data_IF_339863793785
#
_entry.id   IF_339863793785
#
_cell.length_a   1.000
_cell.length_b   1.000
_cell.length_c   1.000
_cell.angle_alpha   90.00
_cell.angle_beta   90.00
_cell.angle_gamma   90.00
#
_symmetry.space_group_name_H-M   'P 1'
#
loop_
_entity.id
_entity.type
_entity.pdbx_description
1 polymer ?
#
# COMPACT_ATOMS: atom_id res chain seq x y z
N UNK A 1 -69.50 -19.27 -14.11
CA UNK A 1 -68.46 -18.34 -13.91
C UNK A 1 -67.87 -19.21 -14.38
N UNK A 2 -67.10 -18.46 -15.14
CA UNK A 2 -65.80 -18.59 -16.02
C UNK A 2 -64.38 -19.27 -14.59
N UNK A 3 -63.93 -20.83 -14.32
CA UNK A 3 -63.22 -21.01 -13.82
C UNK A 3 -61.89 -19.73 -13.98
N UNK A 4 -61.31 -19.53 -13.14
CA UNK A 4 -59.76 -18.33 -13.20
C UNK A 4 -59.34 -19.49 -14.18
N UNK A 5 -58.43 -18.91 -15.31
CA UNK A 5 -57.34 -19.54 -15.79
C UNK A 5 -56.38 -20.07 -15.13
N UNK A 6 -55.71 -20.78 -14.57
CA UNK A 6 -54.50 -21.12 -13.64
C UNK A 6 -52.81 -20.43 -14.12
N UNK A 7 -52.99 -19.54 -15.21
CA UNK A 7 -51.90 -18.91 -16.14
C UNK A 7 -52.53 -17.46 -15.52
N UNK A 8 -53.94 -17.13 -15.24
CA UNK A 8 -54.23 -15.70 -14.64
C UNK A 8 -53.59 -15.80 -12.90
N UNK A 9 -53.89 -16.97 -12.53
CA UNK A 9 -53.15 -17.47 -11.12
C UNK A 9 -52.02 -17.22 -10.63
N UNK A 10 -50.92 -17.43 -11.43
CA UNK A 10 -49.58 -17.59 -11.81
C UNK A 10 -48.91 -15.96 -12.00
N UNK A 11 -50.05 -15.48 -13.17
CA UNK A 11 -49.56 -13.79 -13.10
C UNK A 11 -49.48 -12.91 -12.06
N UNK A 12 -50.76 -13.21 -11.66
CA UNK A 12 -51.18 -12.12 -10.27
C UNK A 12 -50.22 -11.99 -8.91
N UNK A 13 -50.09 -13.78 -9.02
CA UNK A 13 -48.65 -14.00 -7.79
C UNK A 13 -47.48 -13.58 -7.98
N UNK A 14 -47.05 -13.75 -9.34
CA UNK A 14 -45.67 -12.99 -10.08
C UNK A 14 -45.94 -11.52 -9.54
N UNK A 15 -46.99 -10.99 -10.13
CA UNK A 15 -47.15 -9.51 -9.73
C UNK A 15 -47.24 -8.66 -8.54
N UNK A 16 -48.27 -9.79 -7.59
CA UNK A 16 -48.01 -9.27 -5.57
C UNK A 16 -47.01 -9.16 -5.80
N UNK A 17 -45.82 -10.61 -5.91
CA UNK A 17 -44.63 -10.95 -5.59
C UNK A 17 -43.71 -9.85 -6.09
N UNK A 18 -43.73 -9.37 -7.42
CA UNK A 18 -42.69 -8.13 -7.49
C UNK A 18 -42.97 -7.18 -7.00
N UNK A 19 -44.02 -6.34 -6.58
CA UNK A 19 -44.74 -5.39 -5.98
C UNK A 19 -44.23 -5.60 -4.46
N UNK A 20 -44.36 -6.59 -3.63
CA UNK A 20 -43.88 -7.14 -2.35
C UNK A 20 -42.59 -6.37 -2.16
N UNK A 21 -41.64 -7.40 -3.15
CA UNK A 21 -40.18 -7.14 -3.31
C UNK A 21 -39.31 -5.71 -3.27
N UNK A 22 -40.40 -5.18 -4.48
CA UNK A 22 -40.28 -3.58 -4.75
C UNK A 22 -40.49 -2.46 -3.90
N UNK A 23 -41.53 -2.65 -2.87
CA UNK A 23 -41.82 -1.98 -1.81
C UNK A 23 -41.03 -0.87 -0.95
N UNK A 24 -40.08 -1.89 -0.73
CA UNK A 24 -38.40 -1.16 0.37
C UNK A 24 -37.64 -0.34 -0.52
N UNK A 25 -37.67 -0.65 -1.79
CA UNK A 25 -37.12 0.18 -3.07
C UNK A 25 -37.52 1.61 -3.51
N UNK A 26 -39.10 1.59 -3.24
CA UNK A 26 -39.64 2.90 -3.21
C UNK A 26 -39.88 3.40 -1.96
N UNK A 27 -40.52 3.19 -0.84
CA UNK A 27 -40.26 3.63 0.21
C UNK A 27 -39.19 3.67 1.25
N UNK A 28 -38.38 3.33 0.55
CA UNK A 28 -36.78 3.70 1.05
C UNK A 28 -36.88 3.60 2.90
N UNK A 29 -37.20 2.27 2.94
CA UNK A 29 -37.65 1.62 4.62
C UNK A 29 -36.29 1.24 5.07
N UNK A 30 -36.44 1.49 5.86
CA UNK A 30 -34.71 0.76 7.09
C UNK A 30 -34.93 -0.66 6.82
N UNK A 31 -35.62 -1.37 6.97
CA UNK A 31 -35.44 -2.71 6.23
C UNK A 31 -35.95 -2.97 4.90
N UNK A 32 -35.16 -4.36 4.81
CA UNK A 32 -34.69 -4.79 3.39
C UNK A 32 -34.09 -4.59 2.36
N UNK A 33 -33.86 -5.66 1.38
CA UNK A 33 -32.73 -5.28 0.56
C UNK A 33 -33.69 -4.53 -0.70
N UNK A 34 -32.82 -3.60 -0.63
CA UNK A 34 -33.33 -2.26 -1.79
C UNK A 34 -32.09 -2.38 -3.22
N UNK A 35 -32.89 -1.95 -4.21
CA UNK A 35 -32.03 -1.46 -5.64
C UNK A 35 -30.62 -0.56 -5.01
N UNK A 36 -29.21 -1.09 -5.41
CA UNK A 36 -28.39 -0.23 -5.09
C UNK A 36 -28.04 0.41 -6.18
N UNK A 37 -28.13 1.45 -5.59
CA UNK A 37 -28.22 3.24 -6.38
C UNK A 37 -26.78 3.75 -6.62
N UNK A 38 -26.30 4.07 -7.88
CA UNK A 38 -25.03 3.94 -8.24
C UNK A 38 -24.78 5.77 -8.08
N UNK A 39 -23.25 5.92 -7.78
CA UNK A 39 -22.93 7.52 -7.09
C UNK A 39 -23.66 8.74 -7.87
N UNK A 40 -24.37 8.56 -9.61
CA UNK A 40 -24.77 9.46 -9.70
C UNK A 40 -26.20 10.11 -9.44
N UNK A 41 -26.72 8.74 -9.02
CA UNK A 41 -28.10 8.74 -8.07
C UNK A 41 -28.08 8.80 -6.91
N UNK A 42 -27.46 8.75 -6.03
CA UNK A 42 -27.31 8.54 -4.77
C UNK A 42 -26.31 10.13 -4.30
N UNK A 43 -25.66 10.16 -4.88
CA UNK A 43 -24.06 11.12 -4.34
C UNK A 43 -23.33 10.83 -3.48
N UNK A 44 -22.30 10.97 -3.59
CA UNK A 44 -21.13 9.93 -2.90
C UNK A 44 -20.13 11.05 -3.38
N UNK A 45 -18.67 10.31 -2.84
CA UNK A 45 -17.13 10.89 -2.91
C UNK A 45 -16.91 10.36 -4.33
N UNK A 46 -16.15 10.64 -5.37
CA UNK A 46 -15.40 10.61 -6.20
C UNK A 46 -14.11 11.01 -6.20
N UNK A 47 -12.96 10.51 -6.03
CA UNK A 47 -11.37 10.95 -6.26
C UNK A 47 -10.73 10.29 -6.69
N UNK A 48 -9.62 10.81 -7.11
CA UNK A 48 -8.46 10.20 -7.65
C UNK A 48 -6.83 10.86 -7.44
N UNK A 49 -6.37 10.00 -6.83
CA UNK A 49 -5.15 9.64 -6.14
C UNK A 49 -3.98 9.38 -6.71
N UNK A 50 -3.02 10.50 -6.89
CA UNK A 50 -1.62 10.21 -7.09
C UNK A 50 -0.65 9.26 -6.34
N UNK A 51 -0.24 7.99 -6.61
CA UNK A 51 0.69 7.55 -6.05
C UNK A 51 2.35 8.27 -5.92
N UNK A 52 3.00 8.53 -4.72
CA UNK A 52 4.43 8.63 -4.78
C UNK A 52 5.00 7.32 -5.07
N UNK A 53 5.15 6.88 -6.34
CA UNK A 53 5.82 5.56 -7.12
C UNK A 53 7.53 5.91 -6.58
N UNK A 54 8.13 6.90 -6.55
CA UNK A 54 9.38 7.16 -6.20
C UNK A 54 9.85 6.59 -4.70
N UNK A 55 8.93 6.94 -3.65
CA UNK A 55 8.78 6.57 -2.54
C UNK A 55 9.23 4.95 -2.41
N UNK A 56 8.28 3.97 -2.84
CA UNK A 56 8.25 2.88 -3.24
C UNK A 56 9.43 2.36 -3.53
N UNK A 57 10.24 2.90 -4.78
CA UNK A 57 11.88 2.85 -5.17
C UNK A 57 12.68 2.56 -4.16
N UNK A 58 12.31 4.28 -3.24
CA UNK A 58 13.52 4.34 -1.93
C UNK A 58 12.88 3.14 -0.75
N UNK A 59 12.46 2.84 -1.17
CA UNK A 59 11.76 1.67 -0.15
C UNK A 59 12.15 0.33 -0.01
N UNK A 60 12.52 0.36 -1.72
CA UNK A 60 12.64 -1.23 -2.07
C UNK A 60 14.09 -1.13 -1.88
N UNK A 61 15.10 -0.05 -2.31
CA UNK A 61 16.58 -0.12 -2.10
C UNK A 61 16.74 0.07 -0.70
N UNK A 62 16.01 0.65 0.08
CA UNK A 62 16.26 0.73 1.75
C UNK A 62 15.93 -0.92 2.06
N UNK A 63 15.24 -1.62 1.53
CA UNK A 63 15.40 -3.15 1.90
C UNK A 63 16.42 -3.94 1.75
N UNK A 64 16.99 -3.82 0.23
CA UNK A 64 17.83 -4.24 -0.17
C UNK A 64 19.49 -4.12 0.30
N UNK A 65 19.36 -2.74 0.60
CA UNK A 65 20.59 -2.33 1.42
C UNK A 65 20.91 -2.81 2.66
N UNK A 66 19.90 -3.18 3.58
CA UNK A 66 19.75 -4.43 4.53
C UNK A 66 19.61 -5.25 4.38
N UNK A 67 19.67 -6.26 3.33
CA UNK A 67 19.64 -7.31 3.04
C UNK A 67 21.31 -7.72 2.63
N UNK A 68 21.76 -6.49 1.70
CA UNK A 68 23.24 -6.73 1.90
C UNK A 68 23.86 -6.81 2.96
N UNK A 69 23.77 -6.12 3.66
CA UNK A 69 24.22 -5.62 5.11
C UNK A 69 24.17 -7.33 5.54
N UNK A 70 23.13 -7.87 5.82
CA UNK A 70 22.70 -9.06 6.34
C UNK A 70 23.51 -9.66 5.81
N UNK A 71 23.60 -10.04 4.45
CA UNK A 71 24.27 -11.05 3.58
C UNK A 71 25.54 -11.17 3.90
N UNK A 72 26.11 -9.90 4.16
CA UNK A 72 27.96 -9.91 4.56
C UNK A 72 28.37 -9.98 5.80
N UNK A 73 27.29 -9.92 6.63
CA UNK A 73 27.62 -9.82 8.03
C UNK A 73 27.71 -11.36 8.58
N UNK A 74 26.40 -12.45 7.47
CA UNK A 74 26.66 -13.56 7.51
C UNK A 74 27.53 -14.66 7.21
N UNK A 75 28.56 -13.44 5.89
CA UNK A 75 29.18 -14.88 5.42
C UNK A 75 30.62 -14.02 5.62
N UNK A 76 30.81 -12.99 6.79
CA UNK A 76 32.10 -12.47 7.53
C UNK A 76 32.75 -11.93 6.06
N UNK A 77 32.03 -11.46 5.26
CA UNK A 77 32.59 -10.27 4.25
C UNK A 77 33.10 -8.85 4.95
N UNK A 78 34.13 -8.40 4.71
CA UNK A 78 33.89 -7.21 5.34
C UNK A 78 34.26 -6.15 4.23
N UNK A 79 33.42 -4.73 4.76
CA UNK A 79 32.68 -3.53 4.03
C UNK A 79 32.49 -2.28 4.62
N UNK A 80 32.49 -1.20 3.60
CA UNK A 80 32.45 -0.27 4.57
C UNK A 80 31.99 0.87 3.30
N UNK A 81 31.15 2.32 3.91
CA UNK A 81 30.72 3.28 3.37
C UNK A 81 29.37 2.78 2.26
N UNK A 82 28.54 1.87 3.11
CA UNK A 82 27.01 1.52 2.49
C UNK A 82 26.04 2.54 2.84
N UNK A 83 25.72 3.38 1.83
CA UNK A 83 25.12 4.25 1.83
C UNK A 83 24.00 4.18 0.49
N UNK A 84 23.20 4.56 0.31
CA UNK A 84 21.82 5.20 -0.81
C UNK A 84 22.18 6.41 -0.95
N UNK A 85 22.47 6.32 -2.38
CA UNK A 85 23.06 7.56 -3.68
C UNK A 85 22.13 7.56 -4.65
N UNK A 86 21.39 9.00 -4.55
CA UNK A 86 20.13 9.53 -4.92
C UNK A 86 18.89 8.72 -5.09
N UNK A 87 18.62 8.06 -4.16
CA UNK A 87 17.51 7.26 -3.53
C UNK A 87 17.40 5.80 -4.60
N UNK A 88 18.26 5.86 -5.33
CA UNK A 88 18.34 4.16 -6.65
C UNK A 88 19.64 3.63 -6.83
N UNK A 89 20.55 4.02 -5.88
CA UNK A 89 21.53 3.00 -5.97
C UNK A 89 22.17 2.81 -4.41
N UNK A 90 22.65 1.54 -4.75
CA UNK A 90 23.26 1.46 -3.20
C UNK A 90 24.65 1.65 -3.44
N UNK A 91 25.95 1.66 -2.60
CA UNK A 91 26.99 1.91 -2.93
C UNK A 91 27.67 1.45 -2.02
N UNK A 92 28.96 0.63 -1.90
CA UNK A 92 29.88 -0.22 -0.84
C UNK A 92 31.19 -0.31 -1.06
N UNK A 93 32.04 -0.42 -0.52
CA UNK A 93 33.85 -0.73 -0.57
C UNK A 93 33.76 -1.73 -0.16
N UNK A 94 34.46 -2.90 -0.47
CA UNK A 94 34.63 -4.29 -0.07
C UNK A 94 36.38 -3.92 0.49
N UNK A 95 36.52 -4.30 1.96
CA UNK A 95 38.12 -3.95 2.19
C UNK A 95 38.97 -5.50 1.99
N UNK A 96 38.28 -6.46 1.85
CA UNK A 96 39.74 -7.44 1.12
C UNK A 96 39.21 -7.61 -0.53
N UNK A 97 39.95 -7.79 -1.00
CA UNK A 97 39.66 -8.02 -2.49
C UNK A 97 39.85 -9.70 -3.16
N UNK A 98 40.21 -10.77 -1.87
CA UNK A 98 39.63 -12.06 -2.28
C UNK A 98 38.24 -11.89 -2.30
N UNK A 99 37.52 -11.47 -1.26
CA UNK A 99 35.78 -11.68 -1.23
C UNK A 99 35.10 -10.84 -2.12
N UNK A 100 35.98 -10.55 -3.16
CA UNK A 100 35.22 -9.65 -4.56
C UNK A 100 34.12 -10.58 -5.29
N UNK A 101 34.95 -11.74 -5.56
CA UNK A 101 34.39 -12.94 -5.79
C UNK A 101 33.43 -13.31 -5.20
N UNK A 102 33.65 -14.12 -4.23
CA UNK A 102 32.38 -13.87 -3.56
C UNK A 102 31.03 -13.63 -2.74
N UNK A 103 31.44 -11.84 -2.65
CA UNK A 103 29.89 -10.88 -2.89
C UNK A 103 29.74 -10.93 -4.40
N UNK A 104 30.17 -10.60 -5.22
CA UNK A 104 29.73 -10.71 -6.25
C UNK A 104 28.73 -11.88 -6.82
N UNK A 105 28.94 -13.22 -6.37
CA UNK A 105 28.00 -14.54 -6.65
C UNK A 105 27.17 -14.28 -5.76
N UNK A 106 27.18 -13.91 -4.05
CA UNK A 106 25.89 -13.65 -3.48
C UNK A 106 25.17 -12.81 -4.19
N UNK A 107 25.51 -11.84 -4.21
CA UNK A 107 24.67 -10.86 -4.46
C UNK A 107 23.72 -11.42 -5.70
N UNK A 108 24.65 -12.02 -6.99
CA UNK A 108 24.01 -12.04 -8.03
C UNK A 108 22.38 -13.36 -7.80
N UNK A 109 22.96 -14.17 -6.61
CA UNK A 109 21.94 -15.25 -6.64
C UNK A 109 21.15 -15.10 -5.54
N UNK A 110 21.58 -14.23 -5.00
CA UNK A 110 20.02 -13.82 -3.28
C UNK A 110 19.63 -12.30 -4.25
N UNK A 111 19.95 -11.44 -4.64
CA UNK A 111 19.40 -10.43 -5.56
C UNK A 111 18.87 -10.17 -6.98
N UNK A 112 17.64 -10.50 -7.06
CA UNK A 112 17.26 -10.77 -8.40
C UNK A 112 16.71 -9.53 -9.27
N UNK A 113 17.08 -9.25 -10.11
CA UNK A 113 16.94 -8.34 -11.30
C UNK A 113 17.80 -6.57 -10.25
N UNK A 114 18.93 -7.07 -10.29
CA UNK A 114 20.04 -6.15 -10.01
C UNK A 114 20.79 -5.53 -11.21
N UNK A 115 21.61 -4.65 -11.34
CA UNK A 115 22.64 -4.19 -12.09
C UNK A 115 23.66 -4.09 -10.80
N UNK A 116 24.34 -5.10 -11.41
CA UNK A 116 25.65 -4.45 -10.19
C UNK A 116 27.65 -4.40 -10.76
N UNK A 117 27.81 -2.82 -10.65
CA UNK A 117 28.83 -2.57 -11.51
C UNK A 117 30.14 -2.38 -10.17
N UNK A 118 31.15 -2.91 -10.85
CA UNK A 118 31.95 -2.71 -10.09
C UNK A 118 33.24 -2.16 -10.15
N UNK A 119 33.92 -1.53 -9.84
CA UNK A 119 35.34 -0.61 -10.21
C UNK A 119 36.23 -1.11 -8.60
N UNK A 120 37.04 -1.94 -8.98
CA UNK A 120 37.84 -2.06 -7.78
C UNK A 120 37.21 -3.03 -6.53
N UNK A 121 37.74 -2.75 -5.53
CA UNK A 121 36.81 -2.61 -4.17
C UNK A 121 35.66 -2.01 -4.47
N UNK A 122 35.01 -1.20 -5.08
CA UNK A 122 34.08 -0.37 -5.23
C UNK A 122 32.90 -0.99 -5.88
N UNK A 123 31.47 -1.15 -5.45
CA UNK A 123 30.29 -1.62 -5.89
C UNK A 123 29.22 -0.98 -6.12
N UNK A 124 28.58 -0.93 -7.24
CA UNK A 124 27.22 0.14 -7.10
C UNK A 124 26.43 -1.03 -7.83
N UNK A 125 25.35 -1.00 -6.60
CA UNK A 125 24.12 -1.96 -6.93
C UNK A 125 23.06 -0.98 -7.44
N UNK A 126 22.22 -1.11 -8.04
CA UNK A 126 21.15 -0.60 -9.46
C UNK A 126 20.17 -1.38 -9.22
N UNK A 127 18.55 -0.77 -9.46
CA UNK A 127 17.83 -1.67 -9.26
C UNK A 127 17.58 -2.14 -11.62
N UNK A 128 17.26 -2.56 -12.11
CA UNK A 128 17.03 -2.91 -13.39
C UNK A 128 15.78 -2.38 -13.84
N UNK A 129 15.57 -1.77 -15.08
CA UNK A 129 14.28 -0.98 -15.02
C UNK A 129 12.99 -1.85 -15.27
N UNK A 130 13.34 -3.10 -15.57
CA UNK A 130 12.39 -4.18 -15.26
C UNK A 130 11.66 -4.00 -13.67
N UNK A 131 12.53 -5.03 -13.08
CA UNK A 131 12.65 -4.51 -11.59
C UNK A 131 11.91 -3.09 -11.03
N UNK A 132 12.44 -2.16 -11.81
CA UNK A 132 11.85 -0.83 -10.97
C UNK A 132 10.05 -0.82 -11.28
N UNK A 133 9.73 -1.13 -12.42
CA UNK A 133 9.07 -1.52 -13.29
C UNK A 133 7.87 -2.12 -12.14
N UNK A 134 8.31 -3.14 -11.96
CA UNK A 134 7.23 -4.01 -11.07
C UNK A 134 7.12 -3.82 -9.91
N UNK A 135 8.41 -2.91 -8.52
CA UNK A 135 8.16 -2.52 -7.75
C UNK A 135 7.11 -1.46 -7.78
N UNK A 136 6.95 -0.04 -8.64
CA UNK A 136 6.13 0.55 -9.61
C UNK A 136 4.99 0.16 -9.30
N UNK A 137 4.39 -1.09 -9.91
CA UNK A 137 3.25 -1.68 -10.06
C UNK A 137 2.58 -2.59 -9.02
N UNK A 138 3.49 -2.92 -8.42
CA UNK A 138 3.40 -3.80 -6.78
C UNK A 138 2.94 -2.53 -5.77
N UNK A 139 3.75 -1.34 -5.73
CA UNK A 139 3.50 -0.22 -4.58
C UNK A 139 1.64 0.32 -5.26
N UNK A 140 1.10 0.13 -6.47
CA UNK A 140 0.13 0.76 -7.01
C UNK A 140 -0.98 -0.66 -6.42
N UNK A 141 -0.65 -1.83 -6.76
CA UNK A 141 -1.54 -2.77 -6.40
C UNK A 141 -2.02 -2.80 -4.99
N UNK A 142 -0.49 -2.65 -3.90
CA UNK A 142 -0.72 -2.80 -2.60
C UNK A 142 -1.44 -1.55 -2.10
N UNK A 143 -1.54 -0.20 -2.69
CA UNK A 143 -2.02 1.27 -2.47
C UNK A 143 -4.08 0.83 -2.42
N UNK A 144 -4.22 -0.38 -4.09
CA UNK A 144 -5.44 -0.26 -4.18
C UNK A 144 -5.92 -1.27 -3.04
N UNK A 145 -5.32 -2.42 -2.80
CA UNK A 145 -5.95 -2.83 -1.59
C UNK A 145 -5.82 -2.35 -0.33
N UNK A 146 -4.89 -1.69 0.05
CA UNK A 146 -5.15 -0.90 1.19
C UNK A 146 -6.15 0.10 1.55
N UNK A 147 -6.39 0.72 0.52
CA UNK A 147 -7.38 1.93 0.20
C UNK A 147 -8.66 1.41 0.54
N UNK A 148 -9.13 -0.17 -0.35
CA UNK A 148 -10.12 -1.13 -0.31
C UNK A 148 -10.16 -1.46 1.31
N UNK A 149 -9.54 -1.78 2.05
CA UNK A 149 -9.33 -2.24 3.48
C UNK A 149 -10.00 -1.38 4.42
N UNK A 150 -9.44 -0.35 4.20
CA UNK A 150 -9.65 0.80 5.19
C UNK A 150 -11.13 1.31 4.94
N UNK A 151 -11.60 1.54 3.41
CA UNK A 151 -12.48 1.35 3.54
C UNK A 151 -14.06 0.89 3.85
N UNK A 152 -13.57 -0.85 3.63
CA UNK A 152 -14.21 -1.58 4.05
C UNK A 152 -14.13 -1.63 5.88
N UNK A 153 -12.99 -1.26 6.33
CA UNK A 153 -13.40 -1.46 8.34
C UNK A 153 -14.23 0.07 8.32
N UNK A 154 -14.84 1.26 7.73
CA UNK A 154 -15.09 2.19 7.84
C UNK A 154 -17.20 1.59 7.73
N UNK A 155 -16.97 0.09 7.39
CA UNK A 155 -18.40 -0.04 7.31
C UNK A 155 -19.59 0.58 6.00
N UNK A 156 -18.93 0.97 5.12
CA UNK A 156 -19.21 1.45 3.65
C UNK A 156 -19.72 0.42 2.81
N UNK A 157 -20.73 0.34 2.03
CA UNK A 157 -21.61 0.15 1.72
C UNK A 157 -20.96 -0.15 -0.01
N UNK A 158 -19.97 -0.84 -0.36
CA UNK A 158 -19.01 -1.57 -1.56
C UNK A 158 -18.22 -0.27 -2.35
N UNK A 159 -17.26 0.06 -1.79
CA UNK A 159 -16.64 0.96 -2.09
C UNK A 159 -15.48 0.78 -3.41
N UNK A 160 -15.90 1.84 -4.52
CA UNK A 160 -14.91 1.07 -6.03
C UNK A 160 -13.51 1.61 -5.76
N UNK A 161 -12.72 0.67 -5.67
CA UNK A 161 -11.41 1.16 -5.93
C UNK A 161 -10.78 0.57 -6.63
N UNK A 162 -9.96 1.60 -7.70
CA UNK A 162 -9.42 1.26 -9.02
C UNK A 162 -8.39 1.64 -9.76
N UNK A 163 -7.25 0.89 -9.97
CA UNK A 163 -6.32 1.88 -10.87
C UNK A 163 -6.91 2.44 -11.87
N UNK A 164 -6.59 3.92 -12.08
CA UNK A 164 -6.85 4.75 -13.51
C UNK A 164 -5.64 4.81 -13.98
N UNK A 165 -5.29 4.47 -15.28
CA UNK A 165 -4.14 4.97 -15.64
C UNK A 165 -2.50 4.21 -15.17
N UNK A 166 -1.22 5.02 -15.38
CA UNK A 166 -0.43 4.61 -15.05
C UNK A 166 -0.02 4.61 -13.34
N UNK A 167 -0.10 5.52 -12.62
CA UNK A 167 -0.17 6.00 -11.52
C UNK A 167 -1.15 6.94 -10.35
N UNK A 168 -2.52 6.67 -11.50
CA UNK A 168 -3.92 7.09 -10.27
C UNK A 168 -4.53 5.42 -9.56
N UNK A 169 -5.25 6.24 -8.94
CA UNK A 169 -6.40 5.19 -8.15
C UNK A 169 -7.64 6.04 -8.23
N UNK A 170 -8.52 5.32 -8.90
CA UNK A 170 -10.00 5.68 -8.66
C UNK A 170 -10.46 5.66 -7.46
N UNK A 171 -11.67 6.42 -6.46
CA UNK A 171 -12.37 5.82 -5.30
C UNK A 171 -13.24 6.48 -5.13
N UNK A 172 -14.58 5.68 -5.37
CA UNK A 172 -15.94 6.23 -5.33
C UNK A 172 -16.47 5.32 -3.94
N UNK A 173 -17.09 6.39 -3.13
CA UNK A 173 -17.81 5.68 -2.08
C UNK A 173 -18.86 6.15 -2.34
N UNK A 174 -20.31 5.12 -2.66
CA UNK A 174 -21.71 5.96 -2.74
C UNK A 174 -21.99 6.21 -1.26
N UNK A 175 -22.96 7.18 -1.15
CA UNK A 175 -24.08 7.44 0.23
C UNK A 175 -23.07 8.21 0.84
N UNK A 176 -22.16 8.45 0.76
CA UNK A 176 -21.41 10.06 1.49
C UNK A 176 -22.20 11.27 1.34
N UNK A 177 -22.90 11.88 2.25
CA UNK A 177 -24.29 12.86 2.00
C UNK A 177 -23.62 14.44 3.30
N UNK A 178 -22.49 13.74 3.90
CA UNK A 178 -21.91 15.07 4.64
C UNK A 178 -20.69 15.16 4.26
N UNK A 179 -20.10 16.40 4.19
CA UNK A 179 -18.70 17.19 3.98
C UNK A 179 -17.50 16.60 5.45
N UNK A 180 -18.31 16.02 6.74
CA UNK A 180 -17.43 15.50 8.00
C UNK A 180 -16.93 13.99 7.36
N UNK A 181 -18.32 13.55 7.03
CA UNK A 181 -17.64 12.15 6.33
C UNK A 181 -16.69 12.23 5.59
N UNK A 182 -17.05 12.99 4.37
CA UNK A 182 -15.94 13.14 2.95
C UNK A 182 -14.39 13.37 3.73
N UNK A 183 -14.43 14.23 4.51
CA UNK A 183 -13.34 15.04 4.85
C UNK A 183 -12.55 13.62 5.93
N UNK A 184 -13.43 13.05 6.86
CA UNK A 184 -12.95 11.87 7.46
C UNK A 184 -12.58 10.51 6.82
N UNK A 185 -12.95 9.89 5.42
CA UNK A 185 -13.07 9.57 4.32
C UNK A 185 -11.11 10.07 3.88
N UNK A 186 -11.15 10.73 3.51
CA UNK A 186 -10.19 11.28 2.57
C UNK A 186 -8.55 11.44 3.85
N UNK A 187 -8.85 11.77 4.75
CA UNK A 187 -8.32 11.41 6.43
C UNK A 187 -7.50 10.03 6.33
N UNK A 188 -8.44 9.34 6.42
CA UNK A 188 -8.39 7.79 6.42
C UNK A 188 -7.86 6.79 5.04
N UNK A 189 -7.68 7.63 3.89
CA UNK A 189 -7.02 7.31 3.02
C UNK A 189 -5.68 8.14 3.27
N UNK A 190 -5.44 9.09 3.13
CA UNK A 190 -4.41 9.78 3.18
C UNK A 190 -3.36 9.79 4.34
N UNK A 191 -3.84 9.19 5.16
CA UNK A 191 -3.01 9.02 6.68
C UNK A 191 -2.16 7.59 6.03
N UNK A 192 -0.81 7.81 5.75
CA UNK A 192 0.58 6.99 6.18
C UNK A 192 0.54 6.34 6.83
N UNK A 193 0.39 4.73 6.84
CA UNK A 193 1.03 4.26 8.23
C UNK A 193 1.78 3.46 7.86
N UNK A 194 3.09 4.00 8.43
CA UNK A 194 4.34 3.46 8.42
C UNK A 194 4.30 3.14 9.41
N UNK A 195 4.34 1.52 9.56
CA UNK A 195 4.87 0.59 11.07
C UNK A 195 6.04 0.71 10.89
N UNK A 196 6.73 0.51 11.63
CA UNK A 196 8.52 0.74 11.85
C UNK A 196 8.43 -0.53 13.40
N UNK A 197 9.21 -1.45 13.38
CA UNK A 197 9.65 -2.47 14.40
C UNK A 197 11.23 -1.97 14.91
N UNK A 198 11.36 -1.36 15.70
CA UNK A 198 13.06 -0.70 16.33
C UNK A 198 12.88 -1.75 17.88
N UNK A 199 14.23 -1.77 17.92
CA UNK A 199 14.71 -2.52 19.07
C UNK A 199 14.65 -0.49 19.81
N UNK A 200 14.44 -1.29 21.53
CA UNK A 200 14.55 -0.53 22.17
C UNK A 200 16.11 -0.33 22.85
N UNK A 201 16.89 0.80 23.04
CA UNK A 201 18.28 1.19 22.88
C UNK A 201 17.75 1.51 24.86
N UNK A 202 18.20 0.24 25.63
CA UNK A 202 18.69 0.41 26.74
C UNK A 202 19.55 1.51 27.11
N UNK A 203 20.52 1.44 26.86
CA UNK A 203 21.97 2.36 27.25
C UNK A 203 21.52 3.94 27.16
N UNK A 204 20.15 4.45 26.61
CA UNK A 204 20.08 5.54 25.97
C UNK A 204 18.28 5.83 26.78
N UNK A 205 17.72 5.01 26.88
CA UNK A 205 16.09 5.09 27.64
C UNK A 205 16.50 6.18 28.02
N UNK A 206 17.01 5.70 29.42
CA UNK A 206 17.19 6.86 30.60
C UNK A 206 17.02 8.60 30.57
N UNK A 207 17.50 8.89 28.66
CA UNK A 207 17.72 10.19 28.18
C UNK A 207 16.40 10.71 27.34
N UNK A 208 15.61 10.02 27.32
CA UNK A 208 14.68 9.95 26.59
C UNK A 208 14.07 11.14 26.81
N UNK A 209 13.53 11.79 28.06
CA UNK A 209 13.22 13.07 28.71
C UNK A 209 14.10 14.33 28.27
N UNK A 210 15.13 13.82 27.68
CA UNK A 210 16.33 14.67 27.94
C UNK A 210 17.19 15.22 26.80
N UNK A 211 16.62 14.37 25.66
CA UNK A 211 17.37 14.51 24.42
C UNK A 211 16.64 14.70 23.58
N UNK A 212 17.00 15.81 22.57
CA UNK A 212 16.40 15.90 21.31
C UNK A 212 16.00 15.30 20.37
N UNK A 213 15.23 15.30 19.46
CA UNK A 213 14.60 14.28 18.50
C UNK A 213 15.81 14.41 17.18
N UNK A 214 16.65 15.20 17.35
CA UNK A 214 17.74 15.74 15.99
C UNK A 214 18.84 14.98 16.86
N UNK A 215 18.90 14.93 17.97
CA UNK A 215 20.45 14.06 18.45
C UNK A 215 19.91 12.31 18.58
N UNK A 216 18.78 11.79 18.88
CA UNK A 216 18.07 10.89 18.58
C UNK A 216 18.32 9.85 17.49
N UNK A 217 18.22 10.93 16.50
CA UNK A 217 18.68 10.62 15.18
C UNK A 217 19.92 10.86 14.78
N UNK A 218 20.95 11.12 15.26
CA UNK A 218 22.29 10.73 15.29
C UNK A 218 23.04 9.74 15.49
N UNK A 219 22.45 9.09 16.20
CA UNK A 219 22.53 7.29 16.81
C UNK A 219 21.36 6.39 16.04
N UNK A 220 20.48 6.68 15.37
CA UNK A 220 19.86 6.10 14.62
C UNK A 220 18.28 5.92 15.42
N UNK A 221 18.17 6.58 16.41
CA UNK A 221 17.29 6.28 17.72
C UNK A 221 15.93 6.86 16.83
N UNK A 222 14.59 6.94 17.75
CA UNK A 222 13.51 7.88 16.98
C UNK A 222 12.81 7.55 18.89
N UNK A 223 12.64 8.76 18.93
CA UNK A 223 12.12 8.84 20.32
C UNK A 223 10.44 9.01 19.67
N UNK A 224 9.80 7.43 20.93
CA UNK A 224 7.98 7.94 20.65
C UNK A 224 7.38 8.76 21.85
N UNK A 225 6.95 9.68 21.08
CA UNK A 225 5.86 10.41 21.94
C UNK A 225 4.90 9.43 22.55
#
# INVERSE_FOLDING_TARGET
MKRLNFRLILFIFALIFGIVFSIPSLTQSENGKKITLGLDLQGGLHMLLGIKTDVAIESRIKSMAATIKYLFDDEDIIFDNLRIVDGNKITFELLDGDDVSKAKALLKKELEGVTIAQDGLKFTVMMTPKESARTKQNAISQAVDTIRTRLDAFGLAEPTVAKQGEDKILVEVPGIKTQADEQRIRELIARAAHLQLMAVDEERNSRVETMSPQEARSYGDVILE
#
